data_IF_051702250332
#
_entry.id   IF_051702250332
#
_cell.length_a   1.000
_cell.length_b   1.000
_cell.length_c   1.000
_cell.angle_alpha   90.00
_cell.angle_beta   90.00
_cell.angle_gamma   90.00
#
_symmetry.space_group_name_H-M   'P 1'
#
loop_
_entity.id
_entity.type
_entity.pdbx_description
1 polymer ?
#
# COMPACT_ATOMS: atom_id res chain seq x y z
N UNK A 1 20.96 -45.13 37.68
CA UNK A 1 20.92 -44.71 39.08
C UNK A 1 22.19 -42.99 39.01
N UNK A 2 21.62 -42.29 38.77
CA UNK A 2 22.49 -41.13 38.78
C UNK A 2 22.13 -40.58 40.21
N UNK A 3 24.09 -40.31 40.74
CA UNK A 3 24.18 -39.94 42.37
C UNK A 3 23.81 -38.60 42.26
N UNK A 4 23.30 -37.72 42.55
CA UNK A 4 23.28 -36.38 42.82
C UNK A 4 24.11 -36.17 43.82
N UNK A 5 25.01 -35.10 43.71
CA UNK A 5 26.34 -34.61 44.62
C UNK A 5 25.69 -33.69 45.61
N UNK A 6 26.48 -34.31 47.18
CA UNK A 6 26.00 -33.91 48.19
C UNK A 6 27.09 -32.65 48.15
N UNK A 7 26.77 -31.39 47.20
CA UNK A 7 27.74 -30.28 47.45
C UNK A 7 27.11 -29.15 48.30
N UNK A 8 26.01 -29.15 48.89
CA UNK A 8 25.22 -28.10 49.23
C UNK A 8 25.89 -27.16 50.56
N UNK A 9 26.85 -28.09 51.11
CA UNK A 9 27.42 -27.31 52.36
C UNK A 9 28.70 -25.95 52.06
N UNK A 10 29.03 -26.26 51.02
CA UNK A 10 30.26 -24.81 50.77
C UNK A 10 29.46 -23.82 50.13
N UNK A 11 28.44 -24.17 49.41
CA UNK A 11 27.76 -22.96 48.80
C UNK A 11 27.29 -21.98 49.70
N UNK A 12 26.48 -22.45 51.06
CA UNK A 12 25.87 -21.80 51.99
C UNK A 12 26.75 -21.20 52.75
N UNK A 13 27.90 -21.67 52.85
CA UNK A 13 28.94 -21.04 53.36
C UNK A 13 29.57 -19.68 52.52
N UNK A 14 29.52 -19.87 51.50
CA UNK A 14 29.87 -18.40 50.56
C UNK A 14 28.70 -17.70 50.52
N UNK A 15 27.38 -18.22 50.40
CA UNK A 15 26.57 -17.01 50.77
C UNK A 15 26.39 -16.28 51.85
N UNK A 16 26.41 -16.74 52.95
CA UNK A 16 26.51 -16.00 54.38
C UNK A 16 27.51 -14.97 54.37
N UNK A 17 29.17 -15.54 54.27
CA UNK A 17 30.25 -14.35 53.58
C UNK A 17 29.59 -13.35 53.47
N UNK A 18 29.08 -13.29 51.31
CA UNK A 18 28.33 -12.58 50.49
C UNK A 18 27.55 -11.59 51.05
N UNK A 19 26.63 -12.15 52.15
CA UNK A 19 25.86 -11.26 52.68
C UNK A 19 26.18 -10.64 53.54
N UNK A 20 27.10 -10.86 54.37
CA UNK A 20 27.92 -10.09 55.56
C UNK A 20 28.75 -8.97 54.52
N UNK A 21 29.65 -9.63 53.53
CA UNK A 21 30.09 -8.16 52.78
C UNK A 21 29.13 -7.29 52.21
N UNK A 22 28.00 -7.76 51.62
CA UNK A 22 26.91 -6.44 51.00
C UNK A 22 26.76 -5.40 52.59
N UNK A 23 26.14 -6.32 53.35
CA UNK A 23 25.62 -5.39 54.70
C UNK A 23 26.82 -4.55 55.21
N UNK A 24 27.81 -4.80 55.16
CA UNK A 24 29.16 -4.34 55.93
C UNK A 24 29.09 -3.08 54.65
N UNK A 25 29.10 -3.29 53.45
CA UNK A 25 29.03 -2.29 52.23
C UNK A 25 27.59 -1.02 52.60
N UNK A 26 26.41 -1.75 52.93
CA UNK A 26 25.51 -1.11 53.31
C UNK A 26 26.03 -0.32 54.38
N UNK A 27 26.45 -0.57 55.54
CA UNK A 27 26.63 0.73 56.74
C UNK A 27 27.24 1.51 56.63
N UNK A 28 29.01 1.63 55.45
CA UNK A 28 29.49 1.95 54.61
C UNK A 28 28.97 3.10 53.98
N UNK A 29 27.64 2.90 53.34
CA UNK A 29 27.27 3.93 52.43
C UNK A 29 26.16 5.06 52.90
N UNK A 30 25.95 4.40 54.27
CA UNK A 30 25.04 4.95 54.75
C UNK A 30 25.41 6.04 55.96
N UNK A 31 27.19 5.77 56.27
CA UNK A 31 27.59 6.76 57.47
C UNK A 31 28.21 7.47 56.90
N UNK A 32 28.93 7.43 55.36
CA UNK A 32 29.42 8.39 54.95
C UNK A 32 28.85 9.66 54.09
N UNK A 33 27.44 10.07 54.53
CA UNK A 33 26.51 11.62 53.69
C UNK A 33 26.50 12.55 54.92
N UNK A 34 27.38 12.75 55.99
CA UNK A 34 27.13 13.82 56.59
C UNK A 34 28.09 14.74 56.75
N UNK A 35 29.33 14.47 55.35
CA UNK A 35 30.07 16.12 55.76
C UNK A 35 30.20 16.44 54.36
N UNK A 36 29.07 17.67 54.05
CA UNK A 36 29.93 18.81 53.68
C UNK A 36 29.04 19.64 52.92
N UNK A 37 28.30 20.57 53.81
CA UNK A 37 27.62 22.07 52.83
C UNK A 37 27.86 22.62 52.00
N UNK A 38 27.81 21.93 50.73
CA UNK A 38 27.91 22.24 49.53
C UNK A 38 26.39 22.70 48.49
N UNK A 39 26.16 23.63 48.78
CA UNK A 39 24.47 23.75 47.99
C UNK A 39 23.65 23.58 47.01
N UNK A 40 23.80 22.18 47.49
CA UNK A 40 23.45 21.26 46.35
C UNK A 40 21.82 20.99 46.47
N UNK A 41 20.83 21.37 46.99
CA UNK A 41 19.74 21.32 47.03
C UNK A 41 18.93 21.98 45.46
N UNK A 42 19.62 22.40 44.98
CA UNK A 42 19.57 22.93 43.12
C UNK A 42 19.35 21.71 41.84
N UNK A 43 20.52 21.03 42.64
CA UNK A 43 20.91 19.98 41.72
C UNK A 43 20.17 18.99 41.52
N UNK A 44 19.63 18.47 43.16
CA UNK A 44 18.22 17.31 43.06
C UNK A 44 17.11 17.70 42.35
N UNK A 45 16.63 19.30 42.32
CA UNK A 45 15.14 19.62 41.64
C UNK A 45 15.20 19.32 39.98
N UNK A 46 17.10 19.68 39.71
CA UNK A 46 17.17 19.41 38.51
C UNK A 46 17.01 17.91 37.83
N UNK A 47 17.56 16.93 38.78
CA UNK A 47 17.02 15.72 38.43
C UNK A 47 15.66 14.53 38.57
N UNK A 48 14.76 15.55 39.32
CA UNK A 48 13.54 15.19 38.88
C UNK A 48 12.83 15.86 37.68
N UNK A 49 12.73 16.92 37.65
CA UNK A 49 12.72 17.22 36.38
C UNK A 49 12.86 16.69 35.01
N UNK A 50 14.81 16.22 34.98
CA UNK A 50 14.96 15.45 34.25
C UNK A 50 13.92 13.93 34.08
N UNK A 51 14.23 12.94 35.09
CA UNK A 51 13.10 11.97 35.30
C UNK A 51 11.58 12.22 34.75
N UNK A 52 11.02 12.95 35.38
CA UNK A 52 9.79 13.58 34.90
C UNK A 52 9.35 13.83 33.67
N UNK A 53 10.56 14.40 32.97
CA UNK A 53 10.49 14.59 30.99
C UNK A 53 10.58 12.97 30.60
N UNK A 54 11.58 12.22 31.00
CA UNK A 54 11.92 10.53 30.28
C UNK A 54 11.02 9.83 30.39
N UNK A 55 10.30 9.78 32.11
CA UNK A 55 8.57 9.16 32.01
C UNK A 55 7.80 9.64 30.95
N UNK A 56 7.33 11.20 31.00
CA UNK A 56 6.34 11.26 29.76
C UNK A 56 6.91 11.00 28.26
N UNK A 57 8.21 11.30 28.17
CA UNK A 57 8.53 11.11 26.80
C UNK A 57 8.01 9.39 26.70
N UNK A 58 8.85 8.30 27.64
CA UNK A 58 8.14 7.19 27.79
C UNK A 58 6.45 6.72 27.54
N UNK A 59 5.93 7.45 28.26
CA UNK A 59 4.54 7.43 28.09
C UNK A 59 3.89 7.87 26.63
N UNK A 60 4.41 8.64 26.12
CA UNK A 60 4.61 9.63 24.56
C UNK A 60 4.78 8.25 23.61
N UNK A 61 6.33 7.73 23.53
CA UNK A 61 6.08 6.24 22.81
C UNK A 61 5.23 5.05 22.53
N UNK A 62 4.83 5.03 24.11
CA UNK A 62 3.98 3.76 24.47
C UNK A 62 2.89 4.10 23.63
N UNK A 63 2.23 5.11 23.83
CA UNK A 63 1.25 5.46 23.20
C UNK A 63 0.97 5.48 21.64
N UNK A 64 2.09 6.20 21.20
CA UNK A 64 2.69 6.21 19.63
C UNK A 64 2.43 4.47 19.32
N UNK A 65 3.63 3.64 19.97
CA UNK A 65 3.08 2.02 19.71
C UNK A 65 2.32 1.85 19.84
N UNK A 66 1.01 2.12 20.56
CA UNK A 66 -0.17 1.44 20.86
C UNK A 66 -1.19 2.07 19.75
N UNK A 67 -0.77 3.32 19.36
CA UNK A 67 -1.74 3.85 18.30
C UNK A 67 -1.11 2.91 17.01
N UNK A 68 0.22 2.96 16.47
CA UNK A 68 0.46 1.68 15.42
C UNK A 68 0.19 0.76 15.76
N UNK A 69 0.16 -0.46 16.74
CA UNK A 69 -0.60 -1.94 16.02
C UNK A 69 -2.04 -1.57 16.54
N UNK A 70 -2.70 -0.50 16.75
CA UNK A 70 -4.43 -0.51 16.44
C UNK A 70 -4.26 -0.15 15.28
N UNK A 71 -3.54 0.68 14.34
CA UNK A 71 -3.77 0.79 12.68
C UNK A 71 -3.19 -0.42 11.78
N UNK A 72 -2.34 -1.01 12.30
CA UNK A 72 -1.90 -2.48 12.03
C UNK A 72 -2.69 -3.46 11.54
N UNK A 73 -3.46 -3.90 13.03
CA UNK A 73 -4.81 -4.74 13.15
C UNK A 73 -5.84 -4.32 12.11
N UNK A 74 -5.68 -2.75 11.51
CA UNK A 74 -7.41 -2.63 11.01
C UNK A 74 -6.65 -2.60 9.10
N UNK A 75 -5.48 -2.86 9.18
CA UNK A 75 -4.46 -3.06 8.22
C UNK A 75 -4.83 -4.39 7.55
N UNK A 76 -4.51 -5.42 8.20
CA UNK A 76 -4.51 -6.81 8.58
C UNK A 76 -6.38 -7.26 8.42
N UNK A 77 -7.22 -6.19 9.05
CA UNK A 77 -8.58 -6.77 8.66
C UNK A 77 -8.89 -6.61 7.22
N UNK A 78 -8.72 -5.31 7.03
CA UNK A 78 -9.09 -4.75 5.49
C UNK A 78 -8.06 -5.31 4.50
N UNK A 79 -7.27 -5.90 4.80
CA UNK A 79 -6.23 -7.13 3.60
C UNK A 79 -7.20 -8.96 4.00
N UNK A 80 -7.66 -9.08 5.00
CA UNK A 80 -8.77 -10.27 5.02
C UNK A 80 -9.77 -10.21 4.37
N UNK A 81 -10.50 -8.53 4.01
CA UNK A 81 -11.62 -8.31 3.33
C UNK A 81 -11.61 -8.76 2.13
N UNK A 82 -10.39 -7.65 1.50
CA UNK A 82 -10.14 -7.95 0.26
C UNK A 82 -9.61 -9.34 -0.32
N UNK A 83 -9.25 -10.12 0.01
CA UNK A 83 -8.89 -11.85 0.16
C UNK A 83 -10.55 -12.08 -0.06
N UNK A 84 -10.88 -12.17 0.89
CA UNK A 84 -12.93 -12.79 0.45
C UNK A 84 -13.36 -11.98 -0.57
N UNK A 85 -13.29 -10.61 -0.92
CA UNK A 85 -13.87 -10.52 -2.03
C UNK A 85 -13.39 -10.75 -3.45
N UNK A 86 -11.78 -10.80 -3.47
CA UNK A 86 -11.38 -11.42 -4.30
C UNK A 86 -11.65 -12.84 -4.96
N UNK A 87 -11.79 -13.57 -3.65
CA UNK A 87 -12.28 -15.04 -4.00
C UNK A 87 -13.72 -15.16 -4.65
N UNK A 88 -14.83 -14.43 -3.93
CA UNK A 88 -15.65 -14.68 -3.92
C UNK A 88 -16.39 -13.78 -6.07
N UNK A 89 -15.68 -12.87 -6.14
CA UNK A 89 -15.13 -12.33 -7.80
C UNK A 89 -14.87 -13.91 -8.19
N UNK A 90 -14.00 -14.62 -7.75
CA UNK A 90 -13.77 -16.13 -8.82
C UNK A 90 -14.35 -16.31 -8.80
N UNK A 91 -15.23 -17.10 -7.86
CA UNK A 91 -16.45 -18.07 -7.65
C UNK A 91 -17.47 -17.41 -8.55
N UNK A 92 -17.80 -16.15 -8.48
CA UNK A 92 -18.98 -15.49 -9.60
C UNK A 92 -18.51 -16.04 -11.04
N UNK A 93 -17.02 -15.14 -11.41
CA UNK A 93 -16.74 -15.63 -12.80
C UNK A 93 -16.54 -17.35 -13.14
N UNK A 94 -16.47 -17.76 -12.06
CA UNK A 94 -16.83 -19.72 -12.33
C UNK A 94 -17.47 -19.56 -13.01
N UNK A 95 -18.70 -18.65 -12.09
CA UNK A 95 -19.91 -19.43 -11.90
C UNK A 95 -20.84 -19.54 -13.28
N UNK A 96 -20.09 -17.62 -13.96
CA UNK A 96 -20.53 -16.86 -14.54
C UNK A 96 -20.45 -18.06 -16.22
N UNK A 97 -18.91 -18.38 -16.26
CA UNK A 97 -18.27 -19.47 -17.50
C UNK A 97 -19.31 -20.79 -16.94
N UNK A 98 -19.39 -21.53 -16.40
CA UNK A 98 -20.24 -22.98 -15.87
C UNK A 98 -21.64 -22.26 -16.48
N UNK A 99 -22.59 -21.58 -16.24
CA UNK A 99 -23.70 -20.96 -17.18
C UNK A 99 -23.56 -20.83 -18.51
N UNK A 100 -22.97 -20.45 -19.07
CA UNK A 100 -22.51 -19.93 -20.38
C UNK A 100 -21.74 -21.49 -20.91
N UNK A 101 -20.96 -21.99 -20.56
CA UNK A 101 -20.98 -23.44 -20.89
C UNK A 101 -22.26 -24.09 -21.13
N UNK A 102 -23.27 -24.54 -20.21
CA UNK A 102 -24.54 -24.75 -20.03
C UNK A 102 -25.67 -24.53 -21.00
N UNK A 103 -25.31 -23.55 -21.52
CA UNK A 103 -26.35 -22.84 -22.62
C UNK A 103 -26.05 -23.16 -23.66
N UNK A 104 -24.75 -23.03 -23.48
CA UNK A 104 -24.16 -23.80 -25.34
C UNK A 104 -24.05 -25.18 -25.43
N UNK A 105 -24.18 -26.18 -24.05
CA UNK A 105 -24.20 -27.28 -23.70
C UNK A 105 -26.01 -27.87 -24.33
N UNK A 106 -26.66 -27.07 -23.95
CA UNK A 106 -28.01 -27.38 -24.25
C UNK A 106 -28.23 -27.36 -25.77
N UNK A 107 -28.16 -28.29 -26.51
CA UNK A 107 -28.41 -28.79 -28.17
C UNK A 107 -29.10 -28.63 -28.66
N UNK A 108 -29.23 -26.87 -28.98
CA UNK A 108 -30.51 -26.95 -30.03
C UNK A 108 -30.25 -27.50 -31.35
N UNK A 109 -30.86 -28.60 -30.95
CA UNK A 109 -31.23 -29.62 -32.05
C UNK A 109 -31.93 -29.31 -33.20
N UNK A 110 -32.79 -28.06 -32.76
CA UNK A 110 -34.35 -27.54 -33.27
C UNK A 110 -33.86 -26.71 -34.99
N UNK A 111 -32.38 -26.45 -35.32
CA UNK A 111 -32.06 -26.12 -36.70
C UNK A 111 -31.37 -26.75 -37.21
N UNK A 112 -31.54 -28.25 -37.50
CA UNK A 112 -31.03 -28.87 -38.75
C UNK A 112 -32.38 -29.40 -39.72
N UNK A 113 -33.16 -28.15 -40.04
CA UNK A 113 -33.81 -28.19 -41.09
C UNK A 113 -32.93 -27.59 -42.24
N UNK A 114 -32.55 -28.76 -43.04
CA UNK A 114 -31.53 -28.00 -43.89
C UNK A 114 -32.90 -26.73 -44.86
N UNK A 115 -31.62 -26.09 -45.77
CA UNK A 115 -31.70 -25.06 -46.88
C UNK A 115 -30.92 -24.18 -47.38
N UNK A 116 -29.63 -25.53 -48.18
CA UNK A 116 -29.50 -24.72 -49.47
C UNK A 116 -30.44 -24.47 -49.97
N UNK A 117 -30.82 -23.05 -50.80
CA UNK A 117 -30.70 -23.42 -52.32
C UNK A 117 -29.40 -22.69 -52.81
N UNK A 118 -28.50 -23.29 -53.73
CA UNK A 118 -28.53 -22.59 -55.14
C UNK A 118 -28.91 -21.98 -55.78
N UNK A 119 -27.76 -20.99 -56.22
CA UNK A 119 -27.95 -19.82 -57.50
C UNK A 119 -29.81 -19.46 -57.93
N UNK A 120 -29.82 -18.19 -57.36
CA UNK A 120 -29.58 -17.24 -58.60
C UNK A 120 -30.21 -15.99 -58.09
N UNK A 121 -29.77 -14.50 -58.86
CA UNK A 121 -29.78 -13.18 -58.33
C UNK A 121 -31.64 -13.09 -58.66
N UNK A 122 -32.71 -12.52 -57.76
CA UNK A 122 -33.77 -11.54 -57.68
C UNK A 122 -33.40 -11.19 -56.51
N UNK A 123 -34.45 -9.89 -57.02
CA UNK A 123 -34.38 -8.86 -55.84
C UNK A 123 -34.56 -9.11 -54.60
N UNK A 124 -34.22 -8.54 -53.72
CA UNK A 124 -35.15 -8.51 -52.18
C UNK A 124 -36.29 -8.12 -51.77
N UNK A 125 -37.16 -8.85 -51.18
CA UNK A 125 -38.43 -8.23 -50.98
C UNK A 125 -37.97 -7.77 -49.73
N UNK A 126 -39.29 -6.47 -49.56
CA UNK A 126 -39.27 -5.76 -48.50
C UNK A 126 -39.83 -7.03 -47.32
N UNK A 127 -39.11 -7.39 -46.84
CA UNK A 127 -39.95 -8.33 -45.54
C UNK A 127 -40.16 -7.76 -44.15
N UNK A 128 -41.09 -7.67 -43.87
CA UNK A 128 -41.45 -7.27 -42.45
C UNK A 128 -40.56 -8.04 -41.34
N UNK A 129 -40.10 -8.07 -40.45
CA UNK A 129 -39.32 -8.80 -39.15
C UNK A 129 -40.70 -9.97 -38.98
N UNK A 130 -40.62 -11.21 -38.44
CA UNK A 130 -41.52 -12.42 -38.69
C UNK A 130 -40.84 -12.83 -37.72
N UNK A 131 -41.56 -12.75 -36.60
CA UNK A 131 -41.93 -12.52 -35.69
C UNK A 131 -41.12 -14.17 -35.01
N UNK A 132 -39.62 -14.26 -34.40
CA UNK A 132 -39.16 -14.96 -33.78
C UNK A 132 -40.41 -15.74 -33.00
N UNK A 133 -40.33 -17.31 -33.07
CA UNK A 133 -41.11 -18.10 -31.86
C UNK A 133 -40.73 -17.74 -30.21
N UNK A 134 -41.32 -16.67 -29.69
CA UNK A 134 -40.97 -16.35 -28.28
C UNK A 134 -41.29 -17.48 -27.49
N UNK A 135 -39.74 -18.51 -27.04
CA UNK A 135 -40.05 -18.95 -26.09
C UNK A 135 -40.56 -18.30 -24.99
N UNK A 136 -41.86 -19.07 -24.69
CA UNK A 136 -42.84 -18.89 -23.53
C UNK A 136 -42.37 -18.94 -22.39
N UNK A 137 -41.70 -17.72 -22.00
CA UNK A 137 -41.27 -17.50 -20.80
C UNK A 137 -42.53 -17.78 -20.02
N UNK A 138 -42.70 -18.47 -19.10
CA UNK A 138 -44.00 -18.46 -18.24
C UNK A 138 -44.58 -16.85 -17.92
N UNK A 139 -45.69 -16.34 -18.33
CA UNK A 139 -46.06 -15.48 -17.66
C UNK A 139 -45.89 -15.06 -16.67
N UNK A 140 -44.78 -14.57 -16.10
CA UNK A 140 -44.45 -14.00 -14.75
C UNK A 140 -45.89 -13.20 -14.18
N UNK A 141 -45.95 -13.60 -13.02
CA UNK A 141 -47.19 -13.23 -12.55
C UNK A 141 -47.20 -11.59 -12.44
N UNK A 142 -48.09 -10.56 -12.61
CA UNK A 142 -47.34 -8.93 -12.41
C UNK A 142 -46.98 -8.51 -11.63
N UNK A 143 -48.03 -9.49 -10.26
CA UNK A 143 -47.52 -9.07 -8.96
C UNK A 143 -46.25 -9.34 -9.02
N UNK A 144 -45.62 -9.95 -9.37
CA UNK A 144 -44.27 -10.82 -8.68
C UNK A 144 -42.99 -9.63 -9.55
N UNK A 145 -43.60 -8.99 -10.67
CA UNK A 145 -42.51 -8.07 -11.97
C UNK A 145 -43.15 -6.84 -10.94
N UNK A 146 -43.85 -6.27 -10.09
CA UNK A 146 -44.14 -5.42 -9.60
C UNK A 146 -43.29 -5.47 -8.07
N UNK A 147 -43.22 -6.73 -7.58
CA UNK A 147 -42.46 -6.65 -6.02
C UNK A 147 -40.87 -6.61 -6.30
N UNK A 148 -40.49 -7.24 -7.24
CA UNK A 148 -39.07 -6.87 -7.91
C UNK A 148 -38.48 -5.75 -8.46
N UNK A 149 -39.65 -4.67 -8.74
CA UNK A 149 -39.22 -3.18 -9.30
C UNK A 149 -39.49 -2.79 -7.98
N UNK A 150 -40.09 -2.68 -6.78
CA UNK A 150 -40.10 -2.40 -5.78
C UNK A 150 -38.93 -2.53 -5.20
N UNK A 151 -37.97 -3.76 -4.97
CA UNK A 151 -37.06 -3.97 -4.26
C UNK A 151 -35.86 -3.30 -4.52
N UNK A 152 -36.16 -3.11 -6.38
CA UNK A 152 -34.91 -2.51 -7.02
C UNK A 152 -34.89 -1.31 -6.58
N UNK A 153 -36.05 -0.82 -6.72
CA UNK A 153 -36.36 0.93 -6.23
C UNK A 153 -35.83 1.01 -5.13
N UNK A 154 -35.89 0.11 -4.20
CA UNK A 154 -35.68 0.57 -2.94
C UNK A 154 -34.00 0.28 -2.42
N UNK A 155 -33.44 -0.35 -3.35
CA UNK A 155 -32.46 -0.92 -3.50
C UNK A 155 -31.28 0.08 -3.70
N UNK A 156 -31.81 0.94 -4.80
CA UNK A 156 -31.29 2.25 -5.34
C UNK A 156 -31.74 3.40 -4.69
N UNK A 157 -32.83 3.95 -3.94
CA UNK A 157 -32.91 4.55 -3.11
C UNK A 157 -31.77 4.52 -1.35
N UNK A 158 -31.46 2.93 -0.46
CA UNK A 158 -30.55 3.30 0.14
C UNK A 158 -29.40 2.86 -0.86
N UNK A 159 -29.02 2.65 -2.07
CA UNK A 159 -27.91 2.76 -2.37
C UNK A 159 -26.90 4.91 -2.54
N UNK A 160 -28.24 5.72 -2.54
CA UNK A 160 -27.88 7.63 -2.72
C UNK A 160 -28.20 7.40 -1.66
N UNK A 161 -28.62 6.68 -0.45
CA UNK A 161 -28.33 7.51 0.95
C UNK A 161 -27.14 7.07 1.67
N UNK A 162 -26.38 5.63 0.67
CA UNK A 162 -25.15 5.74 1.95
C UNK A 162 -24.02 6.15 0.73
N UNK A 163 -24.37 6.82 -0.38
CA UNK A 163 -23.35 7.28 -1.45
C UNK A 163 -23.42 8.78 -0.61
N UNK A 164 -24.30 9.71 -0.11
CA UNK A 164 -24.65 10.67 0.25
C UNK A 164 -24.32 11.41 2.16
N UNK A 165 -24.20 9.84 2.47
CA UNK A 165 -23.76 9.85 3.58
C UNK A 165 -21.97 9.76 3.85
N UNK A 166 -21.37 9.07 2.88
CA UNK A 166 -20.22 9.02 2.50
C UNK A 166 -19.50 10.32 2.32
N UNK A 167 -20.31 11.05 0.93
CA UNK A 167 -19.66 12.48 0.99
C UNK A 167 -19.70 12.96 2.20
N UNK A 168 -20.64 13.39 3.21
CA UNK A 168 -20.67 13.98 4.05
C UNK A 168 -19.60 13.94 5.56
N UNK A 169 -19.60 11.95 5.07
CA UNK A 169 -18.17 12.11 6.60
C UNK A 169 -17.06 12.31 5.66
N UNK A 170 -16.71 12.64 4.16
CA UNK A 170 -15.52 13.01 3.76
C UNK A 170 -15.04 14.30 4.02
N UNK A 171 -16.41 14.87 3.63
CA UNK A 171 -16.59 16.69 3.92
C UNK A 171 -16.12 17.06 5.68
N UNK A 172 -16.37 15.96 6.61
CA UNK A 172 -16.45 16.15 8.09
C UNK A 172 -14.72 16.06 8.47
N UNK A 173 -14.48 14.89 7.66
CA UNK A 173 -13.10 14.79 7.94
C UNK A 173 -12.24 15.74 7.20
N UNK A 174 -12.32 16.87 6.15
CA UNK A 174 -11.73 17.20 5.60
C UNK A 174 -11.82 19.00 6.50
N UNK A 175 -12.75 19.19 6.68
CA UNK A 175 -13.40 20.02 7.82
C UNK A 175 -12.37 20.10 9.01
N UNK A 176 -11.95 18.90 9.79
CA UNK A 176 -11.41 18.53 10.98
C UNK A 176 -9.77 18.52 10.34
N UNK A 177 -9.84 18.21 9.24
CA UNK A 177 -7.87 18.48 8.96
C UNK A 177 -7.53 19.94 8.65
N UNK A 178 -8.38 20.50 8.03
CA UNK A 178 -8.42 21.99 7.97
C UNK A 178 -8.09 22.68 9.40
N UNK A 179 -8.76 22.43 10.11
CA UNK A 179 -9.10 22.65 11.47
C UNK A 179 -7.83 22.38 12.14
N UNK A 180 -7.60 21.23 12.31
CA UNK A 180 -5.92 20.98 12.32
C UNK A 180 -5.08 21.62 12.10
N UNK A 181 -4.83 21.35 10.72
CA UNK A 181 -4.00 22.53 9.90
C UNK A 181 -3.69 23.75 10.35
N UNK A 182 -5.11 24.24 10.70
CA UNK A 182 -4.97 26.00 11.15
C UNK A 182 -4.86 25.53 12.63
N UNK A 183 -4.79 25.23 13.15
CA UNK A 183 -4.39 25.11 14.74
C UNK A 183 -3.12 24.62 15.15
N UNK A 184 -2.21 23.90 14.08
CA UNK A 184 -0.85 23.84 14.03
C UNK A 184 -0.18 24.71 13.64
N UNK A 185 -0.57 25.68 12.41
CA UNK A 185 -0.13 26.96 11.93
C UNK A 185 -0.35 27.92 13.46
N UNK A 186 -1.26 28.31 13.96
CA UNK A 186 -1.79 29.08 15.10
C UNK A 186 -0.65 28.63 16.16
N UNK A 187 -0.57 27.57 16.53
CA UNK A 187 0.78 26.74 17.29
C UNK A 187 1.78 27.08 17.06
N UNK A 188 2.45 27.48 15.85
CA UNK A 188 3.79 27.49 15.26
C UNK A 188 3.42 29.24 15.82
N UNK A 189 2.70 29.92 15.25
CA UNK A 189 3.11 31.09 15.67
C UNK A 189 3.24 31.95 16.97
N UNK A 190 2.83 31.05 17.84
CA UNK A 190 2.11 31.25 19.37
C UNK A 190 3.56 31.07 20.20
N UNK A 191 4.43 29.88 19.58
CA UNK A 191 5.66 29.44 19.96
C UNK A 191 6.54 30.17 20.05
N UNK A 192 7.34 30.92 21.28
CA UNK A 192 8.03 31.79 20.42
C UNK A 192 9.25 31.06 19.66
N UNK A 193 9.28 31.56 18.65
CA UNK A 193 10.68 30.83 17.60
C UNK A 193 11.61 31.61 18.16
N UNK A 194 13.00 30.44 18.62
CA UNK A 194 13.70 30.76 18.89
C UNK A 194 14.87 31.66 17.61
N UNK A 195 15.76 32.54 17.63
CA UNK A 195 16.15 33.58 17.10
C UNK A 195 17.43 32.65 16.34
N UNK A 196 17.63 30.93 16.28
CA UNK A 196 17.91 30.01 15.69
C UNK A 196 17.54 29.96 15.00
N UNK A 197 16.35 29.44 14.79
CA UNK A 197 14.87 28.85 13.52
C UNK A 197 14.55 30.30 12.67
N UNK A 198 14.53 31.42 13.09
CA UNK A 198 14.51 32.79 11.82
C UNK A 198 15.60 32.74 11.20
N UNK A 199 16.88 32.55 11.63
CA UNK A 199 18.00 32.60 10.93
C UNK A 199 18.44 31.45 9.44
N UNK A 200 17.61 30.31 9.92
CA UNK A 200 17.71 29.63 9.10
C UNK A 200 16.56 29.49 7.87
N UNK A 201 15.56 30.04 8.42
CA UNK A 201 14.83 30.50 7.01
C UNK A 201 14.99 31.87 6.33
N UNK A 202 16.36 32.40 6.79
CA UNK A 202 16.54 33.92 6.10
C UNK A 202 17.58 33.26 5.35
N UNK A 203 18.20 32.36 5.79
CA UNK A 203 19.57 32.25 4.73
C UNK A 203 18.49 30.80 3.53
N UNK A 204 17.68 30.06 3.68
CA UNK A 204 16.95 29.79 2.72
C UNK A 204 16.24 30.14 2.01
N UNK A 205 15.88 31.73 2.36
CA UNK A 205 15.00 32.78 1.51
C UNK A 205 15.96 33.26 0.13
N UNK A 206 17.00 33.78 0.77
CA UNK A 206 17.97 34.48 0.00
C UNK A 206 19.21 34.09 -1.23
N UNK A 207 19.07 32.40 -1.05
CA UNK A 207 19.37 31.90 -2.28
C UNK A 207 18.68 30.97 -3.38
N UNK A 208 18.04 32.25 -4.27
CA UNK A 208 17.76 32.07 -5.35
C UNK A 208 18.35 31.00 -6.37
N UNK A 209 18.65 29.58 -5.85
CA UNK A 209 19.38 28.76 -6.73
C UNK A 209 19.28 27.29 -6.74
N UNK A 210 18.33 26.75 -7.77
CA UNK A 210 19.09 25.23 -7.98
C UNK A 210 20.16 24.75 -7.58
N UNK A 211 20.19 24.03 -6.50
CA UNK A 211 20.92 23.00 -6.12
C UNK A 211 20.85 22.05 -5.26
N UNK A 212 20.96 20.62 -6.00
CA UNK A 212 21.37 19.48 -5.98
C UNK A 212 22.04 19.59 -3.99
N UNK A 213 21.48 19.06 -3.52
CA UNK A 213 21.78 18.49 -1.83
C UNK A 213 22.68 17.21 -2.26
N UNK A 214 23.59 17.39 -2.46
CA UNK A 214 24.65 16.13 -2.06
C UNK A 214 25.26 16.41 -1.01
N UNK A 215 24.61 16.09 0.41
CA UNK A 215 25.55 15.71 1.46
C UNK A 215 26.04 14.41 1.58
N UNK A 216 27.15 14.48 1.42
CA UNK A 216 27.95 13.25 1.85
C UNK A 216 28.38 12.89 3.37
N UNK A 217 27.01 12.16 3.89
CA UNK A 217 26.99 11.38 4.92
C UNK A 217 27.14 9.93 5.31
N UNK A 218 28.34 9.52 5.51
CA UNK A 218 28.37 7.83 5.88
C UNK A 218 27.14 7.93 7.14
N UNK A 219 26.27 6.72 6.66
CA UNK A 219 25.51 6.59 7.87
C UNK A 219 24.48 5.41 6.71
N UNK A 220 24.51 4.32 7.18
CA UNK A 220 23.73 3.00 6.49
C UNK A 220 22.26 3.04 6.24
N UNK A 221 22.27 2.97 4.59
CA UNK A 221 21.33 3.01 3.71
C UNK A 221 20.66 1.66 4.10
N UNK A 222 18.79 2.35 4.19
CA UNK A 222 17.44 1.41 4.77
C UNK A 222 16.84 2.09 4.35
N UNK A 223 16.48 1.81 2.95
CA UNK A 223 15.13 1.66 1.83
C UNK A 223 14.03 2.57 1.80
N UNK A 224 13.81 3.38 2.87
CA UNK A 224 13.28 4.76 2.94
C UNK A 224 13.17 5.78 1.64
N UNK A 225 14.17 6.16 0.94
CA UNK A 225 14.35 7.01 -0.04
C UNK A 225 13.89 6.27 -1.64
N UNK A 226 13.70 5.16 -1.53
CA UNK A 226 12.87 4.37 -2.70
C UNK A 226 11.84 5.24 -2.71
N UNK A 227 10.58 4.65 -1.65
CA UNK A 227 9.59 5.03 -2.24
C UNK A 227 8.90 6.57 -2.03
N UNK A 228 9.46 7.80 -1.79
CA UNK A 228 9.34 9.34 -2.45
C UNK A 228 10.37 9.44 -3.58
N UNK A 229 11.01 8.59 -4.12
CA UNK A 229 11.68 8.78 -5.50
C UNK A 229 10.78 8.11 -7.02
N UNK A 230 9.39 7.36 -6.18
CA UNK A 230 8.68 6.71 -7.17
C UNK A 230 7.57 7.52 -7.17
N UNK A 231 7.23 8.50 -5.80
CA UNK A 231 6.03 8.98 -6.52
C UNK A 231 6.06 10.19 -7.08
N UNK A 232 7.84 10.99 -6.81
CA UNK A 232 8.05 11.92 -7.87
C UNK A 232 7.86 11.84 -8.88
N UNK A 233 8.45 10.31 -9.53
CA UNK A 233 8.36 10.00 -10.80
C UNK A 233 7.22 9.99 -11.85
N UNK A 234 6.55 9.46 -10.72
CA UNK A 234 4.79 9.49 -11.33
C UNK A 234 4.05 10.76 -11.33
N UNK A 235 4.19 11.84 -10.60
CA UNK A 235 4.35 13.11 -11.19
C UNK A 235 5.13 13.46 -12.09
N UNK A 236 5.80 13.41 -12.29
CA UNK A 236 6.89 14.19 -13.37
C UNK A 236 6.24 13.62 -14.69
N UNK A 237 5.94 12.06 -15.01
CA UNK A 237 5.10 11.51 -16.07
C UNK A 237 3.71 11.82 -16.31
N UNK A 238 2.90 12.24 -15.16
CA UNK A 238 1.38 12.97 -15.72
C UNK A 238 1.73 14.04 -15.75
N UNK A 239 2.03 14.87 -15.54
CA UNK A 239 2.45 16.41 -15.73
C UNK A 239 3.14 16.49 -17.54
N UNK A 240 4.11 16.09 -17.80
CA UNK A 240 4.67 15.90 -19.08
C UNK A 240 3.55 15.30 -20.15
N UNK A 241 2.64 14.47 -19.67
CA UNK A 241 1.47 13.77 -20.11
C UNK A 241 0.94 15.09 -20.36
N UNK A 242 0.48 16.24 -19.79
CA UNK A 242 -0.46 16.71 -20.04
C UNK A 242 0.14 18.03 -20.96
N UNK A 243 1.38 18.48 -20.41
CA UNK A 243 2.29 19.11 -21.58
C UNK A 243 1.70 18.55 -23.06
N UNK A 244 2.27 17.38 -22.87
CA UNK A 244 2.15 16.80 -24.89
C UNK A 244 0.97 16.47 -25.24
N UNK A 245 0.08 16.58 -24.35
CA UNK A 245 -1.55 16.17 -24.79
C UNK A 245 -2.09 17.67 -25.22
N UNK A 246 -1.62 18.69 -25.14
CA UNK A 246 -2.20 20.02 -25.61
C UNK A 246 -1.54 20.68 -26.68
N UNK A 247 -0.60 19.59 -27.42
CA UNK A 247 0.20 20.61 -28.44
C UNK A 247 -0.34 19.72 -29.89
N UNK A 248 0.13 20.39 -31.01
CA UNK A 248 -0.67 19.97 -32.13
C UNK A 248 0.91 19.15 -32.75
N UNK A 249 0.48 18.26 -34.12
CA UNK A 249 1.06 17.13 -34.32
C UNK A 249 2.67 18.14 -35.08
N UNK A 250 2.22 19.14 -35.21
CA UNK A 250 3.61 19.63 -35.59
C UNK A 250 4.91 19.94 -34.51
N UNK A 251 4.15 20.16 -33.39
CA UNK A 251 5.10 20.86 -32.45
C UNK A 251 5.26 19.22 -31.74
N UNK A 252 4.96 18.63 -31.58
CA UNK A 252 5.53 17.29 -31.60
C UNK A 252 6.56 16.78 -32.13
N UNK A 253 6.12 16.98 -33.59
CA UNK A 253 7.15 16.69 -34.26
C UNK A 253 8.49 17.38 -34.01
N UNK A 254 8.73 18.97 -33.90
CA UNK A 254 9.68 19.22 -33.77
C UNK A 254 10.66 19.20 -32.28
N UNK A 255 9.75 18.49 -31.04
CA UNK A 255 10.57 18.11 -30.04
C UNK A 255 10.70 16.61 -30.66
N UNK A 256 10.13 15.62 -31.09
CA UNK A 256 11.01 14.62 -31.79
C UNK A 256 12.27 14.93 -31.99
N UNK A 257 12.20 15.93 -33.18
CA UNK A 257 13.62 16.32 -33.77
C UNK A 257 14.92 16.46 -32.66
N UNK A 258 14.36 17.66 -31.75
CA UNK A 258 15.52 17.86 -30.80
C UNK A 258 15.59 16.78 -29.89
N UNK A 259 14.36 15.86 -29.46
CA UNK A 259 15.38 14.88 -28.49
C UNK A 259 15.53 13.77 -28.94
N UNK A 260 15.79 13.73 -30.47
CA UNK A 260 16.24 12.61 -31.09
C UNK A 260 15.70 11.01 -31.11
N UNK A 261 13.63 11.39 -30.80
CA UNK A 261 12.74 10.64 -31.24
C UNK A 261 12.21 10.37 -32.43
N UNK A 262 12.44 8.96 -32.90
CA UNK A 262 11.57 8.68 -34.29
C UNK A 262 10.40 9.24 -34.44
N UNK A 263 9.76 10.06 -35.26
CA UNK A 263 8.01 9.91 -34.92
C UNK A 263 7.57 8.67 -35.82
N UNK A 264 6.73 7.72 -34.98
CA UNK A 264 5.61 7.12 -35.33
C UNK A 264 4.27 7.31 -35.18
N UNK A 265 3.27 6.88 -34.34
CA UNK A 265 1.90 7.09 -34.03
C UNK A 265 2.35 8.01 -33.10
N UNK A 266 1.23 9.00 -32.49
CA UNK A 266 1.23 10.45 -32.04
C UNK A 266 1.55 9.84 -30.50
N UNK A 267 0.90 8.65 -30.30
CA UNK A 267 1.00 8.11 -28.73
C UNK A 267 2.03 7.77 -27.95
N UNK A 268 2.88 6.58 -29.01
CA UNK A 268 3.76 5.74 -28.70
C UNK A 268 4.99 6.78 -28.78
N UNK A 269 4.48 7.78 -29.52
CA UNK A 269 5.88 9.28 -29.47
C UNK A 269 5.93 9.93 -28.34
N UNK A 270 4.34 10.22 -28.12
CA UNK A 270 4.30 10.96 -26.94
C UNK A 270 5.07 10.34 -25.25
N UNK A 271 4.68 8.61 -25.52
CA UNK A 271 5.39 7.68 -24.63
C UNK A 271 7.10 7.60 -24.65
N UNK A 272 7.60 7.56 -25.71
CA UNK A 272 8.79 7.73 -25.95
C UNK A 272 9.83 9.12 -25.54
N UNK A 273 8.89 10.02 -25.84
CA UNK A 273 9.52 11.14 -25.31
C UNK A 273 9.41 11.69 -23.96
N UNK A 274 8.05 10.94 -23.36
CA UNK A 274 8.32 10.93 -21.80
C UNK A 274 9.12 10.37 -21.26
N UNK A 275 9.72 8.81 -21.52
CA UNK A 275 10.57 7.65 -21.03
C UNK A 275 12.06 8.44 -21.28
N UNK A 276 11.93 9.23 -22.05
CA UNK A 276 13.34 9.87 -22.39
C UNK A 276 13.43 10.89 -21.56
N UNK A 277 12.89 11.86 -21.05
CA UNK A 277 12.45 12.87 -20.10
C UNK A 277 12.49 12.25 -18.78
N UNK A 278 11.92 11.06 -18.38
CA UNK A 278 12.37 10.49 -17.26
C UNK A 278 13.77 10.22 -17.04
N UNK A 279 14.44 9.11 -17.98
CA UNK A 279 15.39 8.71 -17.81
C UNK A 279 16.53 9.89 -18.04
N UNK A 280 16.34 11.52 -18.31
CA UNK A 280 17.08 12.35 -18.19
C UNK A 280 17.28 12.96 -16.55
N UNK A 281 16.02 12.96 -16.04
CA UNK A 281 15.73 13.57 -14.79
C UNK A 281 16.47 13.16 -13.75
N UNK A 282 15.76 11.75 -13.94
CA UNK A 282 16.25 10.44 -12.43
C UNK A 282 17.25 9.66 -13.37
N UNK A 283 17.54 9.61 -13.76
CA UNK A 283 18.66 8.17 -14.44
C UNK A 283 17.74 7.38 -15.53
N UNK A 284 18.78 6.32 -15.89
CA UNK A 284 17.78 5.02 -16.57
C UNK A 284 18.41 4.44 -14.90
N UNK A 285 16.79 4.17 -14.74
CA UNK A 285 16.80 3.01 -13.89
C UNK A 285 17.56 2.01 -14.01
N UNK A 286 18.63 1.43 -13.48
CA UNK A 286 19.51 0.54 -13.28
C UNK A 286 18.35 -0.32 -13.34
N UNK A 287 18.59 -1.23 -14.68
CA UNK A 287 18.12 -2.66 -14.56
C UNK A 287 18.33 -3.35 -13.69
N UNK A 288 17.93 -2.76 -12.69
CA UNK A 288 18.19 -4.28 -11.85
C UNK A 288 17.61 -5.62 -11.94
N UNK A 289 17.93 -6.61 -13.37
CA UNK A 289 17.91 -7.58 -13.31
C UNK A 289 17.76 -8.29 -12.25
N UNK A 290 16.93 -8.53 -11.75
CA UNK A 290 16.32 -9.45 -10.44
C UNK A 290 16.94 -10.67 -10.44
N UNK A 291 18.18 -10.92 -9.76
CA UNK A 291 18.70 -11.54 -9.32
C UNK A 291 17.63 -12.40 -8.69
N UNK A 292 17.20 -13.73 -9.08
CA UNK A 292 16.60 -14.06 -8.56
C UNK A 292 17.34 -15.16 -7.42
N UNK A 293 17.40 -14.76 -6.03
CA UNK A 293 17.68 -15.29 -5.23
C UNK A 293 17.40 -17.13 -5.26
N UNK A 294 17.63 -17.61 -5.79
CA UNK A 294 17.27 -18.73 -6.27
C UNK A 294 18.45 -19.81 -6.46
N UNK A 295 19.41 -19.59 -5.14
CA UNK A 295 20.51 -20.01 -4.88
C UNK A 295 20.66 -20.62 -3.20
N UNK A 296 19.77 -21.56 -3.38
CA UNK A 296 20.07 -23.27 -2.20
C UNK A 296 19.31 -23.96 -2.12
N UNK A 297 19.13 -25.19 -3.31
CA UNK A 297 18.14 -25.94 -2.96
C UNK A 297 18.56 -27.37 -3.91
N UNK A 298 19.22 -27.99 -2.60
CA UNK A 298 20.47 -29.54 -3.57
C UNK A 298 20.09 -30.13 -4.69
N UNK A 299 20.82 -30.42 -5.82
CA UNK A 299 20.34 -31.24 -6.61
C UNK A 299 20.19 -32.91 -6.05
N UNK A 300 19.41 -33.36 -5.65
CA UNK A 300 19.38 -34.51 -5.17
C UNK A 300 19.14 -35.48 -6.68
N UNK A 301 19.79 -35.94 -6.98
CA UNK A 301 20.73 -37.42 -7.76
C UNK A 301 19.02 -37.92 -8.38
N UNK A 302 20.23 -38.03 -10.06
CA UNK A 302 20.08 -39.06 -10.72
C UNK A 302 18.83 -40.56 -10.39
N UNK A 303 17.62 -40.34 -10.46
CA UNK A 303 16.34 -41.49 -10.42
C UNK A 303 16.02 -41.74 -11.53
N UNK A 304 17.01 -42.59 -12.56
CA UNK A 304 17.01 -43.29 -13.71
C UNK A 304 15.60 -44.63 -13.50
N UNK A 305 15.11 -44.59 -13.76
CA UNK A 305 14.04 -45.87 -14.60
C UNK A 305 12.77 -45.21 -15.62
N UNK A 306 13.02 -46.15 -16.14
CA UNK A 306 12.63 -47.20 -17.39
C UNK A 306 10.81 -46.68 -18.09
N UNK A 307 10.87 -46.54 -18.91
CA UNK A 307 10.05 -46.10 -19.80
C UNK A 307 8.51 -47.47 -19.68
N UNK A 308 7.47 -47.39 -19.74
CA UNK A 308 6.49 -48.43 -20.24
C UNK A 308 5.30 -48.03 -20.73
N UNK A 309 5.53 -47.67 -22.29
CA UNK A 309 4.74 -47.68 -23.23
C UNK A 309 3.34 -48.86 -23.00
N UNK A 310 2.08 -48.27 -23.20
CA UNK A 310 1.11 -49.08 -23.15
C UNK A 310 -0.64 -48.88 -23.61
N UNK A 311 0.10 -48.72 -25.07
CA UNK A 311 -1.40 -49.00 -25.97
C UNK A 311 -2.59 -49.84 -25.58
N UNK A 312 -3.23 -49.87 -24.96
CA UNK A 312 -4.66 -50.71 -25.30
C UNK A 312 -5.97 -49.29 -25.26
N UNK A 313 -6.41 -49.96 -27.00
CA UNK A 313 -7.88 -50.51 -27.31
C UNK A 313 -9.04 -49.19 -27.12
#
# INVERSE_FOLDING_TARGET
MIRLNKNTGADNNELEKLKEQVERLQRGAKSGVDRSGASSSQAAVNNDRLIARLLQEQERMKAKMESAVSACKRVEALESEIRVLKQQQGEAVQEAERWKREALKSGNKRSRFASSPSYSAQKPPVATPRRSPSRERPVADPTQLKQLHNLEVEALKELRLQELNRRREAEQELAKLKEELAQREAEKKTTPRSSFCERLYEAEGTGGGALLQTVRGKKKAGNVHEVEIVSDREAFIRDARKELRNLKKDDVMEICMKEGVKYTTLVETVTEIISKRVERAFGKKAFCEEISDDVAGEPLAEGKDDGRDSASS
#
